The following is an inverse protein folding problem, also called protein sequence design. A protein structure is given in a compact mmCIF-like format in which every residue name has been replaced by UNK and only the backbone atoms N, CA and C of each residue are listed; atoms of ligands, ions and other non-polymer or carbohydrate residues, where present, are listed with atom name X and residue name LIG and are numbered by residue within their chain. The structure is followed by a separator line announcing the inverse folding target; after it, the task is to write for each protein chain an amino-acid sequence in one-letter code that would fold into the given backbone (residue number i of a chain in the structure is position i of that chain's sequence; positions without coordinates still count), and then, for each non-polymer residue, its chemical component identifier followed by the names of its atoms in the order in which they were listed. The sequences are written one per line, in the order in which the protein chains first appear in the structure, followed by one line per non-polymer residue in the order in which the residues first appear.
data_IF_860369726737
#
_entry.id   IF_860369726737
#
_cell.length_a   1.000
_cell.length_b   1.000
_cell.length_c   1.000
_cell.angle_alpha   90.00
_cell.angle_beta   90.00
_cell.angle_gamma   90.00
#
_symmetry.space_group_name_H-M   'P 1'
#
loop_
_entity.id
_entity.type
_entity.pdbx_description
1 polymer ?
#
# COMPACT_ATOMS: atom_id res chain seq x y z
N UNK A 1 -17.40 20.42 13.24
CA UNK A 1 -17.26 18.41 12.14
C UNK A 1 -15.92 19.61 11.45
N UNK A 2 -14.74 19.10 11.61
CA UNK A 2 -13.70 20.04 10.38
C UNK A 2 -13.97 18.78 9.05
N UNK A 3 -14.32 18.91 7.89
CA UNK A 3 -14.69 18.65 7.00
C UNK A 3 -13.60 18.55 5.94
N UNK A 4 -12.61 19.13 5.81
CA UNK A 4 -10.98 18.82 4.80
C UNK A 4 -10.92 17.23 4.88
N UNK A 5 -10.44 16.91 6.24
CA UNK A 5 -9.83 15.43 5.82
C UNK A 5 -10.95 14.63 5.10
N UNK A 6 -11.98 14.46 5.18
CA UNK A 6 -13.23 14.02 4.51
C UNK A 6 -12.85 14.11 2.73
N UNK A 7 -12.55 15.39 2.63
CA UNK A 7 -12.76 15.50 0.86
C UNK A 7 -11.22 15.05 0.66
N UNK A 8 -10.65 14.03 1.57
CA UNK A 8 -8.99 13.44 1.19
C UNK A 8 -9.77 11.94 1.43
N UNK A 9 -9.89 11.75 2.27
CA UNK A 9 -10.34 10.15 2.44
C UNK A 9 -11.31 9.15 2.33
N UNK A 10 -12.84 10.58 1.87
CA UNK A 10 -13.69 9.60 1.51
C UNK A 10 -13.46 9.02 -0.27
N UNK A 11 -12.98 10.13 -1.28
CA UNK A 11 -12.85 9.66 -2.78
C UNK A 11 -11.56 8.91 -2.91
N UNK A 12 -10.64 8.79 -1.65
CA UNK A 12 -9.02 7.65 -1.78
C UNK A 12 -10.10 6.25 -1.33
N UNK A 13 -11.00 6.32 -0.14
CA UNK A 13 -11.33 5.02 0.29
C UNK A 13 -12.74 4.46 -0.96
N UNK A 14 -13.40 5.46 -1.48
CA UNK A 14 -14.26 5.28 -2.58
C UNK A 14 -13.82 4.49 -3.77
N UNK A 15 -12.67 4.87 -4.06
CA UNK A 15 -11.83 4.33 -5.25
C UNK A 15 -11.15 2.89 -5.10
N UNK A 16 -10.26 3.19 -3.87
CA UNK A 16 -9.51 1.89 -3.52
C UNK A 16 -10.12 0.94 -2.86
N UNK A 17 -10.86 1.10 -1.36
CA UNK A 17 -11.88 0.19 -1.11
C UNK A 17 -12.80 -0.22 -1.47
N UNK A 18 -13.56 0.44 -1.89
CA UNK A 18 -14.62 0.77 -2.79
C UNK A 18 -14.50 0.11 -4.25
N UNK A 19 -14.39 0.64 -5.36
CA UNK A 19 -13.76 0.60 -6.80
C UNK A 19 -13.02 -0.86 -6.81
N UNK A 20 -11.63 -0.58 -6.49
CA UNK A 20 -11.01 -1.36 -7.05
C UNK A 20 -10.70 -2.55 -5.80
N UNK A 21 -11.11 -2.81 -4.59
CA UNK A 21 -11.46 -3.94 -3.70
C UNK A 21 -13.06 -4.71 -3.60
N UNK A 22 -13.70 -3.89 -3.29
CA UNK A 22 -15.17 -4.41 -3.12
C UNK A 22 -15.57 -5.06 -4.13
N UNK A 23 -15.07 -4.19 -5.52
CA UNK A 23 -16.33 -4.48 -6.95
C UNK A 23 -15.71 -5.86 -7.21
N UNK A 24 -15.16 -6.26 -6.96
CA UNK A 24 -14.94 -8.29 -6.74
C UNK A 24 -15.98 -9.13 -6.46
N UNK A 25 -17.02 -8.18 -5.23
CA UNK A 25 -17.80 -9.35 -4.08
C UNK A 25 -19.50 -7.92 -4.71
N UNK A 26 -19.13 -7.14 -5.13
CA UNK A 26 -20.34 -6.87 -5.19
C UNK A 26 -20.48 -5.87 -6.52
N UNK A 27 -22.04 -5.20 -6.76
CA UNK A 27 -21.71 -4.10 -8.17
C UNK A 27 -21.17 -2.86 -7.74
N UNK A 28 -20.15 -2.55 -8.70
CA UNK A 28 -19.33 -1.43 -8.63
C UNK A 28 -20.19 0.08 -7.85
N UNK A 29 -20.80 0.24 -8.06
CA UNK A 29 -22.11 1.27 -7.26
C UNK A 29 -22.04 0.96 -5.64
N UNK A 30 -22.55 0.30 -5.21
CA UNK A 30 -22.60 -0.32 -4.01
C UNK A 30 -21.15 -0.58 -3.14
N UNK A 31 -20.16 -0.71 -4.34
CA UNK A 31 -18.50 -0.56 -3.28
C UNK A 31 -17.96 0.38 -3.39
N UNK A 32 -18.29 1.33 -4.09
CA UNK A 32 -17.96 2.22 -4.46
C UNK A 32 -18.69 3.32 -2.80
N UNK A 33 -20.22 3.17 -2.29
CA UNK A 33 -20.70 3.55 -1.62
C UNK A 33 -20.25 2.72 -0.12
N UNK A 34 -19.78 1.59 0.00
CA UNK A 34 -19.02 0.95 1.08
C UNK A 34 -18.11 1.48 1.52
N UNK A 35 -17.10 1.49 0.29
CA UNK A 35 -15.86 2.44 0.82
C UNK A 35 -16.05 3.98 0.86
N UNK A 36 -16.67 4.48 0.58
CA UNK A 36 -16.97 5.72 0.98
C UNK A 36 -18.00 5.67 2.80
N UNK A 37 -18.38 5.09 2.64
CA UNK A 37 -19.39 5.05 4.08
C UNK A 37 -17.92 4.63 5.08
N UNK A 38 -17.24 3.49 4.61
CA UNK A 38 -15.94 3.03 5.58
C UNK A 38 -15.06 4.19 6.38
N UNK A 39 -14.66 4.94 4.95
CA UNK A 39 -13.97 6.40 4.74
C UNK A 39 -15.09 7.49 6.12
N UNK A 40 -16.23 7.22 5.76
CA UNK A 40 -17.00 8.13 6.85
C UNK A 40 -16.95 7.85 8.42
N UNK A 41 -16.86 6.20 8.57
CA UNK A 41 -17.07 5.77 9.53
C UNK A 41 -15.69 5.75 10.31
N UNK A 42 -14.59 5.93 9.65
CA UNK A 42 -13.05 6.00 10.59
C UNK A 42 -12.89 7.52 11.10
N UNK A 43 -14.18 8.44 10.00
CA UNK A 43 -13.64 9.76 10.28
C UNK A 43 -14.60 10.02 11.59
N UNK A 44 -15.86 9.41 12.08
CA UNK A 44 -16.52 9.46 12.79
C UNK A 44 -15.89 9.03 14.29
N UNK A 45 -15.60 7.67 13.94
CA UNK A 45 -14.65 7.33 15.36
C UNK A 45 -13.45 8.20 15.92
N UNK A 46 -12.89 8.65 14.60
CA UNK A 46 -11.46 9.75 15.18
C UNK A 46 -11.87 10.51 15.68
N UNK A 47 -13.11 11.28 15.35
CA UNK A 47 -13.67 12.60 16.13
C UNK A 47 -14.04 12.08 17.21
N UNK A 48 -14.62 10.86 18.23
CA UNK A 48 -14.94 10.19 19.37
C UNK A 48 -13.08 9.71 20.00
N UNK A 49 -12.25 10.17 19.44
CA UNK A 49 -10.88 9.90 20.41
C UNK A 49 -10.83 11.98 20.81
N UNK A 50 -10.69 11.22 22.52
CA UNK A 50 -10.39 12.05 23.62
C UNK A 50 -9.40 12.80 22.93
N UNK A 51 -9.64 14.61 23.42
CA UNK A 51 -8.25 15.38 22.81
C UNK A 51 -7.14 14.86 24.22
N UNK A 52 -7.06 14.09 25.33
CA UNK A 52 -6.60 13.74 25.74
C UNK A 52 -5.30 12.16 24.91
N UNK A 53 -5.84 11.90 24.40
CA UNK A 53 -5.34 10.75 23.50
C UNK A 53 -5.18 10.69 22.03
N UNK A 54 -5.71 11.71 21.97
CA UNK A 54 -5.19 12.24 19.99
C UNK A 54 -3.84 12.23 19.57
N UNK A 55 -2.77 12.79 20.41
CA UNK A 55 -1.64 13.02 19.57
C UNK A 55 -0.84 12.03 20.29
N UNK A 56 -1.29 11.20 21.12
CA UNK A 56 -1.07 9.75 21.45
C UNK A 56 -1.13 8.39 19.81
N UNK A 57 -2.57 8.47 19.59
CA UNK A 57 -2.77 8.18 18.53
C UNK A 57 -2.42 8.35 16.76
N UNK A 58 -2.00 9.81 17.06
CA UNK A 58 -1.53 10.30 15.87
C UNK A 58 -0.35 9.92 15.87
N UNK A 59 0.83 10.20 16.50
CA UNK A 59 1.79 8.98 16.76
C UNK A 59 2.16 7.68 16.55
N UNK A 60 1.10 6.59 17.35
CA UNK A 60 1.21 5.69 17.32
C UNK A 60 0.74 5.06 15.73
N UNK A 61 -0.13 5.89 15.10
CA UNK A 61 -0.75 5.94 13.60
C UNK A 61 0.62 5.96 12.41
N UNK A 62 1.56 7.30 12.79
CA UNK A 62 2.57 7.68 12.08
C UNK A 62 3.60 6.29 12.44
N UNK A 63 3.81 5.67 13.68
CA UNK A 63 4.66 4.91 13.55
C UNK A 63 4.10 3.37 12.91
N UNK A 64 3.21 3.11 12.51
CA UNK A 64 2.22 2.26 12.18
C UNK A 64 2.29 1.90 10.45
N UNK A 65 2.20 3.79 10.16
CA UNK A 65 2.49 4.33 8.63
C UNK A 65 4.32 4.09 7.97
N UNK A 66 5.07 4.22 9.08
CA UNK A 66 6.26 4.42 8.61
C UNK A 66 6.96 2.85 8.87
N UNK A 67 6.18 1.92 9.54
CA UNK A 67 6.77 0.36 9.67
C UNK A 67 6.25 -0.64 8.41
N UNK A 68 5.05 0.09 8.31
CA UNK A 68 3.99 -0.70 6.77
C UNK A 68 4.66 0.17 5.68
N UNK A 69 5.27 1.08 5.35
CA UNK A 69 6.13 1.33 4.29
C UNK A 69 7.23 0.61 4.51
N UNK A 70 7.96 1.02 5.52
CA UNK A 70 9.41 0.42 5.34
C UNK A 70 8.95 -1.68 5.04
N UNK A 71 8.01 -2.08 5.59
CA UNK A 71 8.11 -3.57 5.97
C UNK A 71 7.65 -3.42 4.08
N UNK A 72 6.99 -2.86 3.28
CA UNK A 72 6.58 -3.06 2.02
C UNK A 72 8.03 -2.81 1.04
N UNK A 73 8.35 -1.94 0.95
CA UNK A 73 9.65 -0.88 0.81
C UNK A 73 10.79 -2.17 0.71
N UNK A 74 11.08 -2.26 1.71
CA UNK A 74 12.26 -3.23 1.94
C UNK A 74 11.90 -4.82 1.72
N UNK A 75 11.00 -5.20 2.23
CA UNK A 75 10.40 -6.44 1.68
C UNK A 75 9.99 -6.63 0.13
N UNK A 76 9.60 -5.47 -0.60
CA UNK A 76 9.89 -5.57 -1.99
C UNK A 76 11.33 -5.79 -2.56
N UNK A 77 12.23 -4.48 -1.94
CA UNK A 77 13.71 -4.55 -2.66
C UNK A 77 14.01 -5.90 -2.68
N UNK A 78 13.91 -6.70 -1.36
CA UNK A 78 14.43 -8.08 -1.02
C UNK A 78 13.89 -9.40 -1.73
N UNK A 79 12.74 -9.38 -2.37
CA UNK A 79 11.51 -9.86 -3.29
C UNK A 79 12.24 -9.85 -4.85
N UNK A 80 12.57 -8.62 -5.27
CA UNK A 80 13.38 -8.53 -6.05
C UNK A 80 14.34 -8.96 -6.15
N UNK A 81 15.50 -8.77 -5.45
CA UNK A 81 16.64 -9.10 -5.14
C UNK A 81 16.75 -10.53 -5.17
N UNK A 82 15.91 -11.12 -4.60
CA UNK A 82 15.75 -12.76 -4.96
C UNK A 82 15.14 -13.60 -5.99
N UNK A 83 14.53 -12.46 -6.53
CA UNK A 83 13.75 -13.02 -8.02
C UNK A 83 14.66 -13.02 -9.08
N UNK A 84 15.74 -11.50 -9.14
CA UNK A 84 16.43 -11.35 -10.00
C UNK A 84 17.54 -12.45 -9.83
N UNK A 85 18.24 -12.21 -8.65
CA UNK A 85 19.41 -13.77 -8.46
C UNK A 85 18.69 -14.96 -8.96
N UNK A 86 17.48 -15.59 -8.76
CA UNK A 86 16.99 -16.86 -9.10
C UNK A 86 16.92 -16.82 -11.15
N UNK A 87 16.54 -15.39 -11.52
CA UNK A 87 16.89 -15.66 -12.48
C UNK A 87 17.51 -15.34 -13.55
N UNK A 88 19.01 -15.52 -12.56
CA UNK A 88 20.41 -15.83 -13.19
C UNK A 88 20.77 -17.50 -13.39
N UNK A 89 19.79 -17.66 -12.81
CA UNK A 89 20.12 -19.98 -12.66
C UNK A 89 19.77 -19.90 -14.01
N UNK A 90 20.44 -21.10 -14.95
CA UNK A 90 20.21 -21.86 -15.54
C UNK A 90 19.35 -23.11 -15.17
N UNK A 91 19.29 -23.62 -14.04
CA UNK A 91 18.35 -24.51 -13.51
C UNK A 91 17.13 -24.33 -13.04
N UNK A 92 16.66 -22.88 -13.29
CA UNK A 92 15.09 -22.18 -12.90
C UNK A 92 13.83 -23.35 -13.85
N UNK A 93 13.22 -23.06 -13.36
CA UNK A 93 12.17 -23.98 -13.80
C UNK A 93 11.01 -22.73 -13.48
N UNK A 94 9.96 -23.12 -14.61
CA UNK A 94 8.68 -21.58 -14.21
C UNK A 94 8.20 -22.60 -13.50
N UNK A 95 7.91 -23.40 -12.84
CA UNK A 95 7.12 -23.92 -11.21
C UNK A 95 7.77 -23.44 -10.37
N UNK A 96 9.07 -23.36 -10.35
CA UNK A 96 9.87 -23.37 -9.28
C UNK A 96 9.31 -21.37 -8.86
N UNK A 97 9.83 -20.67 -9.74
CA UNK A 97 9.81 -19.24 -9.96
C UNK A 97 8.95 -19.36 -9.33
N UNK A 98 7.27 -19.62 -9.87
CA UNK A 98 5.68 -19.72 -9.27
C UNK A 98 5.58 -19.97 -7.57
N UNK A 99 6.56 -21.01 -7.21
CA UNK A 99 6.08 -21.14 -6.26
C UNK A 99 7.04 -20.55 -5.10
N UNK A 100 8.27 -20.02 -5.55
CA UNK A 100 9.22 -18.63 -4.98
C UNK A 100 7.98 -17.77 -4.41
N UNK A 101 7.02 -17.01 -5.71
CA UNK A 101 6.29 -16.21 -5.84
C UNK A 101 5.00 -16.06 -4.81
N UNK A 102 4.09 -17.28 -5.55
CA UNK A 102 2.82 -16.81 -4.96
C UNK A 102 2.71 -17.14 -3.25
N UNK A 103 3.60 -17.95 -2.38
CA UNK A 103 3.58 -17.33 -0.75
C UNK A 103 3.42 -15.34 -1.01
N UNK A 104 4.24 -14.52 -2.16
CA UNK A 104 4.26 -13.39 -1.21
C UNK A 104 2.95 -12.64 -1.89
N UNK A 105 1.77 -12.96 -2.23
CA UNK A 105 0.94 -12.46 -2.92
C UNK A 105 -0.32 -12.24 -1.62
N UNK A 106 -0.77 -13.39 -0.79
CA UNK A 106 -1.75 -12.97 0.06
C UNK A 106 -0.75 -12.15 1.35
N UNK A 107 0.53 -12.24 1.47
CA UNK A 107 1.51 -11.80 2.37
C UNK A 107 0.83 -9.98 2.36
N UNK A 108 1.44 -9.81 1.18
CA UNK A 108 1.38 -8.07 0.38
C UNK A 108 -0.09 -7.49 0.32
N UNK A 109 -0.99 -8.59 0.07
CA UNK A 109 -2.61 -8.52 0.22
C UNK A 109 -2.84 -8.07 1.82
N UNK A 110 -2.24 -8.69 2.92
CA UNK A 110 -2.65 -8.30 4.46
C UNK A 110 -2.21 -6.97 5.12
N UNK A 111 -0.77 -6.60 4.70
CA UNK A 111 -0.10 -5.61 5.15
C UNK A 111 -0.57 -4.24 4.20
N UNK A 112 -1.05 -4.62 2.96
CA UNK A 112 -1.79 -3.34 2.00
C UNK A 112 -2.91 -2.99 2.12
N UNK A 113 -3.76 -3.92 2.49
CA UNK A 113 -4.96 -4.08 3.08
C UNK A 113 -5.14 -3.25 4.48
N UNK A 114 -4.28 -3.64 5.66
CA UNK A 114 -4.27 -2.56 7.02
C UNK A 114 -3.97 -1.49 6.50
N UNK A 115 -3.01 -0.81 5.83
CA UNK A 115 -2.77 0.37 5.54
C UNK A 115 -4.29 1.49 4.75
N UNK A 116 -4.60 0.54 3.91
CA UNK A 116 -5.50 0.64 3.29
C UNK A 116 -6.92 1.04 3.71
N UNK A 117 -7.33 0.02 4.38
CA UNK A 117 -8.27 0.11 5.08
C UNK A 117 -8.55 1.03 6.87
N UNK A 118 -7.57 1.43 7.16
CA UNK A 118 -7.42 1.78 8.81
C UNK A 118 -6.71 3.08 8.52
N UNK A 119 -4.96 2.64 8.25
CA UNK A 119 -4.06 3.32 8.80
C UNK A 119 -4.36 4.62 8.10
N UNK A 120 -4.13 4.82 6.53
CA UNK A 120 -3.76 5.76 6.25
C UNK A 120 -5.18 7.15 6.46
N UNK A 121 -6.63 6.08 6.06
CA UNK A 121 -7.68 7.11 6.41
C UNK A 121 -7.29 7.58 8.24
N UNK A 122 -6.81 7.07 8.88
CA UNK A 122 -7.42 7.18 10.32
C UNK A 122 -6.00 8.08 10.54
N UNK A 123 -4.91 8.34 9.88
CA UNK A 123 -4.03 9.24 10.55
C UNK A 123 -4.07 10.13 9.20
N UNK A 124 -4.89 10.89 8.16
CA UNK A 124 -5.18 12.33 7.48
C UNK A 124 -6.52 12.59 8.65
N UNK A 125 -7.56 11.83 9.39
CA UNK A 125 -8.60 11.89 10.49
C UNK A 125 -7.70 12.48 11.42
N UNK A 126 -6.85 11.86 12.17
CA UNK A 126 -6.04 12.45 13.69
C UNK A 126 -5.19 13.60 13.13
N UNK A 127 -4.40 13.35 11.89
CA UNK A 127 -3.26 14.22 11.88
C UNK A 127 -3.86 15.50 11.24
N UNK A 128 -4.61 15.53 10.73
CA UNK A 128 -5.53 16.84 10.15
C UNK A 128 -5.18 18.62 11.66
N UNK A 129 -4.05 18.69 11.57
CA UNK A 129 -3.39 19.62 12.66
C UNK A 129 -2.55 20.89 11.91
N UNK A 130 -2.75 21.72 11.84
CA UNK A 130 -1.70 22.46 10.91
C UNK A 130 -0.29 22.65 11.16
N UNK A 131 0.34 22.87 10.30
CA UNK A 131 2.04 22.43 10.83
C UNK A 131 2.60 21.23 9.50
N UNK A 132 3.81 21.57 10.04
CA UNK A 132 4.70 20.55 8.86
C UNK A 132 4.06 19.34 9.15
N UNK A 133 4.18 18.82 10.12
CA UNK A 133 3.74 17.28 10.40
C UNK A 133 2.75 16.67 9.49
N UNK A 134 1.43 17.45 8.86
CA UNK A 134 0.29 17.29 8.46
C UNK A 134 0.70 17.79 6.67
N UNK A 135 1.68 18.39 6.53
CA UNK A 135 2.54 18.28 5.00
C UNK A 135 3.42 17.29 5.01
N UNK A 136 3.67 16.19 5.80
CA UNK A 136 4.68 15.43 5.50
C UNK A 136 3.51 14.21 5.70
N UNK A 137 2.59 14.22 6.58
CA UNK A 137 1.40 13.03 6.42
C UNK A 137 0.75 12.87 4.87
N UNK A 138 0.61 14.26 4.37
CA UNK A 138 -0.45 14.64 3.65
C UNK A 138 0.55 13.89 1.93
N UNK A 139 1.74 14.42 2.09
CA UNK A 139 2.57 13.71 1.40
C UNK A 139 2.47 12.30 0.86
N UNK A 140 3.14 12.00 2.02
CA UNK A 140 3.15 10.32 2.23
C UNK A 140 1.67 10.01 1.47
N UNK A 141 0.37 10.39 2.14
CA UNK A 141 -0.75 10.00 1.57
C UNK A 141 -0.97 9.98 0.23
N UNK A 142 -0.56 10.93 -0.37
CA UNK A 142 -0.87 10.95 -2.06
C UNK A 142 0.10 10.20 -2.51
N UNK A 143 1.61 10.04 -2.55
CA UNK A 143 2.46 9.23 -2.76
C UNK A 143 1.86 7.53 -2.78
N UNK A 144 0.81 7.48 -1.74
CA UNK A 144 0.42 6.30 -1.53
C UNK A 144 -0.54 5.86 -2.57
N UNK A 145 -1.68 6.78 -2.34
CA UNK A 145 -2.65 6.26 -3.17
C UNK A 145 -2.05 6.69 -4.83
N UNK A 146 -1.62 7.56 -5.40
CA UNK A 146 -1.22 7.38 -6.60
C UNK A 146 -0.46 6.08 -6.79
N UNK A 147 0.07 5.18 -5.66
CA UNK A 147 1.05 4.16 -6.00
C UNK A 147 0.05 2.87 -6.25
N UNK A 148 -1.04 3.16 -5.25
CA UNK A 148 -2.39 2.00 -5.29
C UNK A 148 -3.29 2.07 -6.23
N UNK A 149 -3.24 3.25 -6.68
CA UNK A 149 -4.01 3.57 -8.40
C UNK A 149 -3.18 2.74 -9.14
N UNK A 150 -1.80 2.50 -9.21
CA UNK A 150 -1.12 2.18 -10.00
C UNK A 150 -0.94 0.56 -9.64
N UNK A 151 -1.06 0.30 -8.48
CA UNK A 151 -1.16 -1.08 -8.35
C UNK A 151 -2.26 -2.30 -9.11
N UNK A 152 -3.44 -1.47 -8.66
CA UNK A 152 -4.55 -2.13 -9.25
C UNK A 152 -4.94 -2.15 -10.60
N UNK A 153 -4.03 -1.42 -11.33
CA UNK A 153 -4.80 -1.03 -12.90
C UNK A 153 -3.68 -1.38 -13.49
N UNK A 154 -1.98 -2.02 -13.46
CA UNK A 154 -1.21 -2.41 -13.61
C UNK A 154 -0.58 -3.92 -12.72
N UNK A 155 0.03 -3.61 -12.07
CA UNK A 155 0.75 -4.28 -11.19
C UNK A 155 0.34 -5.91 -10.24
N UNK A 156 -0.97 -5.80 -9.60
CA UNK A 156 -1.88 -6.97 -9.67
C UNK A 156 -1.92 -7.47 -10.34
N UNK A 157 -2.73 -6.96 -11.90
CA UNK A 157 -3.45 -7.56 -12.88
C UNK A 157 -2.01 -8.49 -13.78
N UNK A 158 -1.02 -7.56 -13.81
CA UNK A 158 0.52 -8.71 -14.49
C UNK A 158 0.35 -9.50 -13.59
N UNK A 159 1.11 -9.58 -11.88
CA UNK A 159 1.01 -10.83 -11.21
C UNK A 159 -0.36 -11.71 -11.27
N UNK A 160 -1.16 -11.65 -11.33
CA UNK A 160 -2.20 -12.36 -11.13
C UNK A 160 -1.86 -13.19 -12.62
N UNK A 161 -2.36 -12.62 -13.80
CA UNK A 161 -2.09 -12.82 -15.19
C UNK A 161 -0.73 -14.36 -15.07
N UNK A 162 0.69 -13.84 -14.48
CA UNK A 162 1.36 -14.74 -14.51
C UNK A 162 0.97 -15.97 -13.25
N UNK A 163 0.78 -15.66 -12.23
CA UNK A 163 0.41 -17.11 -11.28
C UNK A 163 -0.54 -17.67 -11.67
N UNK A 164 -2.11 -17.55 -12.55
CA UNK A 164 -2.70 -18.29 -13.28
C UNK A 164 -2.55 -19.17 -14.96
N UNK A 165 -1.27 -18.31 -15.31
CA UNK A 165 -1.04 -18.84 -16.13
C UNK A 165 0.37 -20.38 -16.42
N UNK A 166 -0.02 -21.50 -17.17
CA UNK A 166 0.62 -22.60 -17.07
C UNK A 166 2.13 -22.61 -17.23
N UNK A 167 2.73 -22.58 -16.13
CA UNK A 167 4.40 -23.31 -16.40
C UNK A 167 5.04 -24.13 -16.64
N UNK A 168 6.27 -23.75 -16.88
CA UNK A 168 6.90 -25.01 -17.41
C UNK A 168 7.93 -25.83 -16.31
N UNK A 169 7.68 -27.23 -15.95
CA UNK A 169 8.50 -27.73 -15.16
C UNK A 169 10.00 -27.96 -15.84
N UNK A 170 10.25 -27.64 -16.96
CA UNK A 170 11.68 -27.74 -18.16
C UNK A 170 12.40 -26.51 -17.12
N UNK A 171 13.39 -26.28 -17.20
CA UNK A 171 14.83 -24.96 -17.20
C UNK A 171 13.70 -24.21 -18.64
N UNK A 172 14.33 -23.39 -17.86
CA UNK A 172 13.35 -22.07 -18.63
C UNK A 172 14.43 -21.54 -19.69
N UNK A 173 14.82 -21.13 -20.82
CA UNK A 173 15.68 -20.49 -21.55
C UNK A 173 15.98 -18.85 -20.97
N UNK A 174 16.80 -18.43 -21.80
CA UNK A 174 16.69 -17.33 -21.50
C UNK A 174 16.01 -16.32 -21.75
N UNK A 175 15.51 -16.43 -23.09
CA UNK A 175 14.09 -15.47 -23.85
C UNK A 175 13.18 -15.73 -22.51
N UNK A 176 12.79 -16.38 -21.89
CA UNK A 176 11.57 -16.84 -20.85
C UNK A 176 12.11 -16.27 -19.74
N UNK A 177 13.22 -16.36 -19.19
CA UNK A 177 13.86 -15.77 -18.23
C UNK A 177 13.72 -14.17 -18.25
N UNK A 178 14.20 -13.37 -19.39
CA UNK A 178 13.75 -12.46 -19.22
C UNK A 178 12.14 -11.93 -19.42
N UNK A 179 11.39 -12.50 -20.47
CA UNK A 179 9.61 -12.24 -20.23
C UNK A 179 9.44 -12.58 -18.75
N UNK A 180 9.74 -13.71 -17.80
CA UNK A 180 9.55 -13.55 -16.65
C UNK A 180 9.56 -12.64 -15.40
N UNK A 181 10.52 -11.57 -16.30
CA UNK A 181 11.07 -10.30 -15.13
C UNK A 181 10.01 -9.40 -15.77
N UNK A 182 10.03 -9.19 -17.13
CA UNK A 182 8.85 -8.37 -17.67
C UNK A 182 7.53 -8.38 -16.67
N UNK A 183 7.08 -9.50 -16.61
CA UNK A 183 5.87 -10.24 -16.41
C UNK A 183 5.55 -9.59 -14.82
N UNK A 184 6.33 -10.35 -14.39
CA UNK A 184 6.57 -9.67 -12.54
C UNK A 184 7.00 -8.56 -12.28
N UNK A 185 7.45 -7.72 -13.34
CA UNK A 185 7.67 -6.49 -13.16
C UNK A 185 8.47 -6.01 -11.81
N UNK A 186 9.78 -6.58 -12.20
CA UNK A 186 10.88 -6.70 -11.13
C UNK A 186 11.56 -5.17 -11.42
N UNK A 187 11.21 -4.47 -12.33
CA UNK A 187 12.09 -2.96 -12.90
C UNK A 187 10.66 -2.11 -12.07
N UNK A 188 9.82 -2.40 -11.40
CA UNK A 188 8.83 -1.32 -11.13
C UNK A 188 9.49 -0.57 -10.03
N UNK A 189 9.51 1.01 -9.99
CA UNK A 189 10.04 1.66 -9.18
C UNK A 189 9.37 1.97 -7.93
N UNK A 190 8.40 1.02 -7.53
CA UNK A 190 7.02 1.44 -6.64
C UNK A 190 8.12 1.30 -4.88
N UNK A 191 9.05 0.41 -4.93
CA UNK A 191 9.94 -0.05 -3.64
C UNK A 191 10.73 1.22 -3.16
N UNK A 192 10.87 2.00 -4.18
CA UNK A 192 11.59 3.62 -4.30
C UNK A 192 10.91 4.44 -3.53
N UNK A 193 9.30 4.15 -3.94
CA UNK A 193 8.16 5.09 -3.68
C UNK A 193 8.03 5.05 -2.12
N UNK A 194 7.56 3.75 -2.01
CA UNK A 194 7.36 2.98 -0.34
C UNK A 194 9.05 3.40 0.70
N UNK A 195 9.97 3.58 0.15
CA UNK A 195 11.26 3.97 1.21
C UNK A 195 10.92 5.51 1.23
N UNK A 196 10.68 6.29 0.09
CA UNK A 196 10.41 7.86 -0.05
C UNK A 196 9.23 8.07 1.26
N UNK A 197 7.82 7.32 1.04
CA UNK A 197 7.00 7.06 1.97
C UNK A 197 7.26 6.66 3.51
N UNK A 198 8.63 5.82 4.01
CA UNK A 198 8.70 5.47 5.11
C UNK A 198 9.51 6.74 5.39
N UNK A 199 10.25 7.60 4.91
CA UNK A 199 11.37 8.53 5.05
C UNK A 199 10.29 9.92 5.45
N UNK A 200 9.49 10.51 4.82
CA UNK A 200 8.22 11.20 4.66
C UNK A 200 7.57 10.72 6.06
N UNK A 201 7.10 9.48 6.68
CA UNK A 201 6.46 9.28 8.49
C UNK A 201 7.39 9.09 9.43
N UNK A 202 8.95 8.66 8.98
CA UNK A 202 9.61 8.70 9.75
C UNK A 202 10.10 10.59 10.50
N UNK A 203 10.15 11.13 9.16
CA UNK A 203 10.60 12.68 9.36
C UNK A 203 9.09 13.26 10.35
N UNK A 204 7.86 12.87 9.67
CA UNK A 204 6.62 13.25 10.78
C UNK A 204 6.60 12.73 11.57
N UNK A 205 7.30 11.50 12.19
CA UNK A 205 7.11 11.51 13.92
C UNK A 205 8.40 12.14 14.52
N UNK A 206 9.58 13.11 13.99
CA UNK A 206 10.74 13.71 14.65
C UNK A 206 9.81 14.95 14.49
N UNK A 207 8.87 15.21 13.48
CA UNK A 207 8.22 16.71 14.18
C UNK A 207 7.13 16.84 14.82
N UNK A 208 7.51 17.32 16.04
CA UNK A 208 7.15 17.40 17.00
C UNK A 208 5.66 18.46 17.08
N UNK A 209 4.32 18.23 16.98
CA UNK A 209 2.98 19.05 16.85
C UNK A 209 3.20 19.86 17.64
N UNK A 210 2.73 21.25 16.74
CA UNK A 210 3.24 22.51 17.29
C UNK A 210 2.08 22.94 18.46
N UNK A 211 1.13 22.26 18.53
CA UNK A 211 0.74 23.13 20.14
C UNK A 211 1.05 21.63 21.31
N UNK A 212 2.18 21.95 22.15
CA UNK A 212 1.99 22.02 23.29
C UNK A 212 2.21 22.87 23.88
N UNK A 213 0.59 23.86 24.20
CA UNK A 213 0.43 24.60 25.18
C UNK A 213 -0.10 23.93 26.32
#
# INVERSE_FOLDING_TARGET
MNWKPYAVVVPFSALITGLFNLSELMPWPLAVLAGAAWAVLIGLVAQRIGQRWRGRVEDGLVVLGAAGAAFAGCGGLMAILLLDGALRSSSLTGDALEQMFLPSIPYYIAVNSVLELLIVPAIVYVGWRAGRRRILILAAVVLYFGMRVWTYLAFAPARLAWAESTHSTEPLTAGERTQAAQDLMLDDPRWILLLVMFLLFLLAALVRPAVRR
#
